data_IF_298157996631
#
_entry.id   IF_298157996631
#
_cell.length_a   1.000
_cell.length_b   1.000
_cell.length_c   1.000
_cell.angle_alpha   90.00
_cell.angle_beta   90.00
_cell.angle_gamma   90.00
#
_symmetry.space_group_name_H-M   'P 1'
#
loop_
_entity.id
_entity.type
_entity.pdbx_description
1 polymer ?
#
# COMPACT_ATOMS: atom_id res chain seq x y z
N UNK A 1 -3.39 -12.33 8.75
CA UNK A 1 -3.98 -11.63 9.73
C UNK A 1 -5.04 -10.80 9.37
N UNK A 2 -6.16 -10.99 9.34
CA UNK A 2 -7.20 -10.18 8.56
C UNK A 2 -7.40 -9.06 10.06
N UNK A 3 -6.95 -8.13 9.78
CA UNK A 3 -7.54 -6.97 10.49
C UNK A 3 -8.28 -5.42 9.85
N UNK A 4 -9.36 -5.55 10.04
CA UNK A 4 -9.66 -4.22 9.24
C UNK A 4 -10.56 -4.50 7.90
N UNK A 5 -10.78 -6.15 7.41
CA UNK A 5 -11.17 -5.98 6.46
C UNK A 5 -9.79 -5.64 5.24
N UNK A 6 -8.64 -5.14 5.54
CA UNK A 6 -7.31 -5.73 4.71
C UNK A 6 -6.40 -7.05 4.62
N UNK A 7 -6.12 -7.10 3.81
CA UNK A 7 -5.02 -8.31 3.81
C UNK A 7 -3.94 -7.85 3.64
N UNK A 8 -2.56 -8.71 4.15
CA UNK A 8 -1.31 -8.43 4.64
C UNK A 8 -0.27 -9.57 4.08
N UNK A 9 0.80 -9.37 3.45
CA UNK A 9 1.50 -10.25 2.97
C UNK A 9 2.84 -9.87 3.80
N UNK A 10 3.60 -10.65 4.85
CA UNK A 10 5.32 -9.71 5.34
C UNK A 10 5.63 -10.74 4.36
N UNK A 11 7.10 -9.33 3.66
CA UNK A 11 7.62 -10.49 3.08
C UNK A 11 9.32 -10.18 3.81
N UNK A 12 10.26 -10.79 3.00
CA UNK A 12 11.54 -11.33 3.71
C UNK A 12 12.05 -9.68 3.50
N UNK A 13 12.89 -9.70 4.73
CA UNK A 13 13.70 -8.34 5.39
C UNK A 13 12.64 -6.88 6.05
N UNK A 14 12.10 -7.89 6.75
CA UNK A 14 11.28 -6.48 7.15
C UNK A 14 10.10 -5.78 6.51
N UNK A 15 9.80 -5.98 5.27
CA UNK A 15 8.34 -5.29 4.30
C UNK A 15 7.28 -6.22 4.82
N UNK A 16 6.54 -5.18 4.35
CA UNK A 16 4.88 -5.75 4.62
C UNK A 16 4.30 -4.74 3.58
N UNK A 17 3.65 -5.64 2.76
CA UNK A 17 2.63 -5.43 1.69
C UNK A 17 1.12 -5.05 2.19
N UNK A 18 0.51 -4.02 2.19
CA UNK A 18 -1.03 -4.01 2.81
C UNK A 18 -1.58 -3.83 1.51
N UNK A 19 -2.72 -4.36 1.44
CA UNK A 19 -3.86 -4.03 0.61
C UNK A 19 -5.17 -3.98 0.97
N UNK A 20 -6.09 -3.21 0.34
CA UNK A 20 -7.79 -3.32 0.71
C UNK A 20 -8.55 -4.27 -0.24
N UNK A 21 -8.88 -4.84 -0.07
CA UNK A 21 -9.25 -5.97 -1.25
C UNK A 21 -10.92 -5.72 -2.31
N UNK A 22 -11.02 -4.78 -1.26
CA UNK A 22 -12.30 -3.63 -1.33
C UNK A 22 -12.32 -2.51 -2.47
N UNK A 23 -10.64 -2.44 -2.54
CA UNK A 23 -10.94 -1.45 -3.70
C UNK A 23 -10.95 -2.18 -4.80
N UNK A 24 -11.81 -1.98 -6.17
CA UNK A 24 -11.91 -1.86 -7.56
C UNK A 24 -10.60 -1.84 -7.85
N UNK A 25 -10.30 -2.79 -8.79
CA UNK A 25 -8.85 -3.35 -9.44
C UNK A 25 -8.46 -2.13 -10.26
N UNK A 26 -7.28 -1.39 -10.41
CA UNK A 26 -7.17 -0.06 -11.62
C UNK A 26 -7.72 -1.18 -12.54
N UNK A 27 -8.37 -0.60 -13.54
CA UNK A 27 -8.73 -0.48 -14.70
C UNK A 27 -7.43 0.28 -15.31
N UNK A 28 -6.36 -0.16 -15.88
CA UNK A 28 -5.67 0.79 -16.62
C UNK A 28 -6.21 0.31 -18.10
N UNK A 29 -6.27 1.69 -18.85
CA UNK A 29 -7.23 1.47 -20.26
C UNK A 29 -5.91 0.80 -21.15
N UNK A 30 -5.29 0.09 -21.31
CA UNK A 30 -4.62 -0.48 -22.74
C UNK A 30 -3.27 -0.10 -22.93
N UNK A 31 -2.41 -1.25 -22.15
CA UNK A 31 -0.80 -1.43 -23.01
C UNK A 31 -1.27 -1.91 -24.58
N UNK A 32 -0.39 -1.32 -25.66
CA UNK A 32 -0.38 -1.88 -26.55
C UNK A 32 -0.41 -3.56 -26.65
N UNK A 33 -0.11 -4.38 -25.90
CA UNK A 33 -0.07 -5.40 -25.61
C UNK A 33 -1.08 -6.94 -25.52
N UNK A 34 -2.33 -6.35 -25.27
CA UNK A 34 -3.12 -7.78 -25.23
C UNK A 34 -4.29 -7.50 -24.12
N UNK A 35 -5.34 -8.09 -23.89
CA UNK A 35 -6.19 -7.88 -22.82
C UNK A 35 -5.26 -7.38 -20.91
N UNK A 36 -5.69 -6.63 -20.78
CA UNK A 36 -5.18 -5.92 -19.75
C UNK A 36 -4.75 -6.87 -18.70
N UNK A 37 -4.06 -7.22 -18.12
CA UNK A 37 -3.66 -8.27 -17.15
C UNK A 37 -4.54 -7.54 -15.47
N UNK A 38 -5.22 -8.17 -14.48
CA UNK A 38 -5.66 -7.65 -13.55
C UNK A 38 -4.37 -8.28 -12.56
N UNK A 39 -3.31 -7.20 -12.78
CA UNK A 39 -1.90 -7.44 -11.36
C UNK A 39 -3.17 -6.71 -10.12
N UNK A 40 -3.76 -7.50 -9.27
CA UNK A 40 -4.24 -7.32 -8.25
C UNK A 40 -4.76 -6.06 -7.37
N UNK A 41 -4.91 -5.89 -6.25
CA UNK A 41 -6.25 -4.74 -5.87
C UNK A 41 -6.02 -3.35 -6.60
N UNK A 42 -6.37 -2.35 -6.54
CA UNK A 42 -6.09 -1.23 -6.89
C UNK A 42 -5.45 -0.35 -6.13
N UNK A 43 -5.52 -0.57 -4.61
CA UNK A 43 -5.33 -0.02 -3.45
C UNK A 43 -4.29 -0.70 -2.84
N UNK A 44 -2.97 -0.71 -2.84
CA UNK A 44 -2.17 -1.66 -2.16
C UNK A 44 -1.00 -0.58 -1.17
N UNK A 45 -0.53 -0.77 -0.52
CA UNK A 45 0.60 -0.03 0.14
C UNK A 45 2.03 -0.63 1.13
N UNK A 46 3.21 -0.47 0.38
CA UNK A 46 4.38 -1.10 0.94
C UNK A 46 4.89 -0.19 2.09
N UNK A 47 5.23 -0.96 2.86
CA UNK A 47 6.22 -0.37 3.82
C UNK A 47 7.55 -1.32 4.27
N UNK A 48 8.16 -0.29 4.99
CA UNK A 48 9.55 -1.30 5.14
C UNK A 48 9.82 -0.84 6.63
N UNK A 49 10.67 -1.57 6.96
CA UNK A 49 11.19 -1.65 8.67
C UNK A 49 12.71 -1.38 8.05
N UNK A 50 13.48 0.31 8.67
CA UNK A 50 15.02 0.13 8.43
C UNK A 50 15.38 1.17 9.16
N UNK A 51 16.47 1.47 8.98
CA UNK A 51 17.70 2.29 9.77
C UNK A 51 17.53 3.49 9.88
N UNK A 52 17.12 4.68 10.35
CA UNK A 52 17.84 6.14 9.73
C UNK A 52 19.05 6.34 9.78
N UNK A 53 19.42 6.77 9.55
CA UNK A 53 21.35 7.88 9.35
C UNK A 53 21.50 7.87 10.96
N UNK A 54 20.75 8.44 11.61
CA UNK A 54 21.16 8.51 12.97
C UNK A 54 21.06 7.17 13.50
N UNK A 55 20.84 6.01 13.07
CA UNK A 55 20.73 4.94 13.88
C UNK A 55 19.69 3.89 14.32
N UNK A 56 18.34 4.92 14.58
CA UNK A 56 17.26 4.10 15.35
C UNK A 56 16.60 3.64 14.19
N UNK A 57 15.56 2.45 14.27
CA UNK A 57 14.56 2.05 13.69
C UNK A 57 13.28 2.49 13.49
N UNK A 58 12.91 2.43 11.94
CA UNK A 58 11.47 3.17 11.69
C UNK A 58 11.12 2.08 10.62
N UNK A 59 9.55 2.33 10.75
CA UNK A 59 9.08 2.58 9.56
C UNK A 59 9.26 3.50 8.20
N UNK A 60 9.10 2.88 7.04
CA UNK A 60 9.09 3.99 5.91
C UNK A 60 8.04 3.06 5.01
N UNK A 61 7.64 4.27 4.69
CA UNK A 61 6.55 4.13 3.27
C UNK A 61 7.97 3.81 2.00
N UNK A 62 7.13 2.92 1.26
CA UNK A 62 8.13 2.82 0.68
C UNK A 62 7.48 3.21 -1.41
N UNK A 63 8.44 4.20 -2.07
CA UNK A 63 7.85 4.73 -3.12
C UNK A 63 8.86 4.04 -4.06
N UNK A 64 7.83 3.22 -5.58
CA UNK A 64 7.92 2.58 -6.19
C UNK A 64 9.21 4.01 -7.22
N UNK A 65 10.89 3.70 -7.42
CA UNK A 65 11.19 3.71 -8.05
C UNK A 65 11.05 3.67 -9.67
N UNK A 66 11.54 4.18 -10.80
CA UNK A 66 11.65 3.69 -12.12
C UNK A 66 12.51 2.56 -12.14
N UNK A 67 11.83 1.63 -13.27
CA UNK A 67 12.57 0.90 -13.72
C UNK A 67 14.54 0.39 -13.59
N UNK A 68 14.81 -0.27 -12.64
CA UNK A 68 16.18 -0.33 -11.97
C UNK A 68 16.52 0.66 -11.20
N UNK A 69 15.38 1.48 -10.45
CA UNK A 69 16.36 2.34 -9.69
C UNK A 69 16.10 1.53 -8.00
N UNK A 70 16.39 2.08 -7.30
CA UNK A 70 16.38 1.46 -5.84
C UNK A 70 14.86 2.44 -5.17
N UNK A 71 14.11 2.12 -4.41
CA UNK A 71 13.02 2.59 -4.01
C UNK A 71 13.14 3.86 -3.18
N UNK A 72 12.28 4.82 -3.32
CA UNK A 72 12.54 5.74 -2.02
C UNK A 72 11.75 5.48 -1.06
N UNK A 73 12.29 5.75 0.40
CA UNK A 73 11.74 5.63 1.85
C UNK A 73 11.55 6.83 2.14
N UNK A 74 10.26 7.28 2.03
CA UNK A 74 10.10 8.24 3.30
C UNK A 74 9.65 7.53 4.67
N UNK A 75 10.28 8.22 5.62
CA UNK A 75 9.76 7.97 7.07
C UNK A 75 8.46 8.13 7.32
N UNK A 76 7.55 7.47 7.93
CA UNK A 76 6.46 6.97 8.70
C UNK A 76 6.53 7.33 10.04
N UNK A 77 6.75 6.62 10.68
CA UNK A 77 7.16 6.09 12.15
C UNK A 77 8.17 5.70 13.19
N UNK A 78 8.51 5.89 14.36
CA UNK A 78 9.32 5.00 14.66
C UNK A 78 8.75 3.74 14.52
N UNK A 79 9.84 2.79 14.66
CA UNK A 79 9.67 1.14 14.65
C UNK A 79 8.90 0.70 15.62
N UNK A 80 8.73 1.21 17.10
CA UNK A 80 8.24 0.90 18.59
C UNK A 80 6.37 1.36 18.09
N UNK A 81 6.22 2.60 17.44
CA UNK A 81 4.68 3.28 17.20
C UNK A 81 4.14 1.99 16.00
N UNK A 82 4.08 0.94 16.63
CA UNK A 82 2.91 -0.36 16.09
C UNK A 82 1.48 0.34 15.22
N UNK A 83 1.27 0.70 16.23
CA UNK A 83 -0.08 1.28 16.13
C UNK A 83 -0.74 2.14 15.45
N UNK A 84 0.46 3.31 14.92
CA UNK A 84 0.83 4.31 14.44
C UNK A 84 1.05 4.10 13.49
N UNK A 85 1.94 3.47 12.90
CA UNK A 85 1.66 2.62 11.47
C UNK A 85 0.79 2.31 10.92
N UNK A 86 0.15 1.49 11.20
CA UNK A 86 -1.13 0.40 11.00
C UNK A 86 -2.58 1.50 11.08
N UNK A 87 -2.62 2.30 11.68
CA UNK A 87 -3.48 3.41 11.93
C UNK A 87 -3.32 4.30 10.21
N UNK A 88 -1.82 4.58 10.44
CA UNK A 88 -1.45 5.52 9.40
C UNK A 88 -2.40 4.55 7.53
N UNK A 89 -1.26 3.48 7.65
CA UNK A 89 -1.65 2.66 6.70
C UNK A 89 -2.88 2.18 6.45
N UNK A 90 -4.53 2.04 7.01
CA UNK A 90 -5.63 1.78 7.29
C UNK A 90 -6.20 3.41 6.40
N UNK A 91 -5.97 4.54 6.94
CA UNK A 91 -6.27 5.99 6.79
C UNK A 91 -5.56 5.90 4.94
N UNK A 92 -4.46 5.52 4.74
CA UNK A 92 -4.51 5.71 3.40
C UNK A 92 -4.76 4.61 2.31
N UNK A 93 -5.15 3.45 2.65
CA UNK A 93 -5.72 2.08 2.32
C UNK A 93 -7.26 2.28 2.70
N UNK A 94 -8.24 3.10 2.93
CA UNK A 94 -9.65 3.86 3.09
C UNK A 94 -10.17 3.96 1.63
N UNK A 95 -10.78 2.55 1.01
CA UNK A 95 -11.31 3.55 0.02
C UNK A 95 -12.72 4.18 0.41
N UNK A 96 -13.16 5.46 1.08
CA UNK A 96 -14.69 5.86 0.94
C UNK A 96 -15.54 5.08 0.28
N UNK A 97 -16.25 4.28 0.66
CA UNK A 97 -17.78 3.38 -0.49
C UNK A 97 -17.71 4.71 -0.86
N UNK A 98 -17.91 5.21 -2.67
CA UNK A 98 -18.34 5.88 -3.39
C UNK A 98 -19.67 5.60 -2.92
N UNK A 99 -20.71 6.47 -2.63
CA UNK A 99 -22.19 6.45 -2.58
C UNK A 99 -22.80 6.89 -4.02
N UNK A 100 -23.13 5.15 -4.30
CA UNK A 100 -23.17 4.62 -5.42
C UNK A 100 -24.06 5.55 -6.21
N UNK A 101 -24.14 6.94 -6.72
CA UNK A 101 -25.07 8.32 -7.10
C UNK A 101 -26.32 7.23 -7.67
N UNK A 102 -27.35 7.62 -6.48
CA UNK A 102 -28.62 6.99 -6.84
C UNK A 102 -28.91 7.41 -8.16
N UNK A 103 -29.16 6.33 -9.18
CA UNK A 103 -29.59 6.79 -10.68
C UNK A 103 -30.08 7.55 -10.83
N UNK A 104 -29.89 8.52 -12.18
CA UNK A 104 -30.43 9.29 -12.97
C UNK A 104 -31.80 8.49 -13.34
N UNK A 105 -32.84 8.72 -12.62
CA UNK A 105 -33.70 8.26 -13.37
C UNK A 105 -34.73 8.65 -14.80
#
# INVERSE_FOLDING_TARGET
MEERDFCTVVTGQGVVVVWNPAAEPDYYPESPDGPGELRGPALWQEVRTGRRAAGDLWWFWVWAGADGELPELEPLCPMEEVETAANRLAVVLAVPFAEASPGIA
#
